data_IF_826498321132
#
_entry.id   IF_826498321132
#
_cell.length_a   1.000
_cell.length_b   1.000
_cell.length_c   1.000
_cell.angle_alpha   90.00
_cell.angle_beta   90.00
_cell.angle_gamma   90.00
#
_symmetry.space_group_name_H-M   'P 1'
#
loop_
_entity.id
_entity.type
_entity.pdbx_description
1 polymer ?
#
# COMPACT_ATOMS: atom_id res chain seq x y z
N UNK A 1 45.88 -33.74 -3.46
CA UNK A 1 46.16 -34.64 -2.60
C UNK A 1 45.20 -33.49 -1.14
N UNK A 2 44.82 -34.65 -0.12
CA UNK A 2 43.90 -34.85 1.14
C UNK A 2 42.00 -34.14 0.76
N UNK A 3 41.34 -34.99 0.63
CA UNK A 3 39.77 -35.17 0.75
C UNK A 3 40.17 -34.91 2.11
N UNK A 4 39.84 -33.98 2.95
CA UNK A 4 39.44 -33.70 4.20
C UNK A 4 37.61 -34.83 4.81
N UNK A 5 37.77 -35.39 5.67
CA UNK A 5 36.50 -35.77 5.35
C UNK A 5 35.63 -34.78 5.89
N UNK A 6 34.24 -35.01 5.41
CA UNK A 6 33.22 -34.17 5.93
C UNK A 6 32.86 -33.54 7.05
N UNK A 7 33.38 -34.14 7.90
CA UNK A 7 32.85 -34.23 9.56
C UNK A 7 34.31 -32.78 9.77
N UNK A 8 35.49 -33.09 8.98
CA UNK A 8 36.88 -32.37 9.34
C UNK A 8 36.28 -30.55 8.93
N UNK A 9 35.93 -31.15 7.88
CA UNK A 9 35.14 -29.38 7.00
C UNK A 9 34.22 -28.78 7.78
N UNK A 10 33.20 -29.76 8.49
CA UNK A 10 32.34 -29.11 9.07
C UNK A 10 32.60 -28.25 10.05
N UNK A 11 33.76 -29.19 10.99
CA UNK A 11 33.84 -28.44 12.79
C UNK A 11 35.07 -27.36 12.09
N UNK A 12 35.75 -27.63 10.96
CA UNK A 12 36.34 -25.97 10.67
C UNK A 12 35.41 -24.95 10.24
N UNK A 13 34.62 -25.04 9.17
CA UNK A 13 33.58 -23.92 9.46
C UNK A 13 32.99 -23.40 10.59
N UNK A 14 32.75 -24.34 11.42
CA UNK A 14 31.28 -23.58 12.48
C UNK A 14 33.19 -22.56 13.30
N UNK A 15 34.29 -23.07 13.96
CA UNK A 15 35.07 -22.44 14.50
C UNK A 15 35.27 -21.09 13.49
N UNK A 16 35.56 -21.22 12.27
CA UNK A 16 35.65 -19.21 11.71
C UNK A 16 34.05 -18.75 11.82
N UNK A 17 33.02 -19.58 11.86
CA UNK A 17 31.70 -19.22 12.16
C UNK A 17 31.62 -18.01 13.44
N UNK A 18 32.09 -19.57 14.44
CA UNK A 18 32.06 -18.66 16.27
C UNK A 18 32.67 -17.32 16.14
N UNK A 19 33.94 -17.39 15.81
CA UNK A 19 35.44 -16.07 15.43
C UNK A 19 35.06 -14.93 14.56
N UNK A 20 33.99 -15.26 13.26
CA UNK A 20 33.36 -14.23 12.63
C UNK A 20 32.13 -13.83 13.89
N UNK A 21 31.04 -14.19 14.19
CA UNK A 21 30.35 -13.57 15.09
C UNK A 21 31.06 -13.16 16.43
N UNK A 22 32.13 -13.70 17.28
CA UNK A 22 32.79 -12.65 18.06
C UNK A 22 33.17 -11.11 18.02
N UNK A 23 34.16 -11.49 16.07
CA UNK A 23 34.41 -10.11 16.20
C UNK A 23 33.49 -9.07 15.71
N UNK A 24 32.33 -9.40 14.73
CA UNK A 24 31.14 -8.80 14.56
C UNK A 24 30.55 -8.16 15.26
N UNK A 25 30.29 -9.05 16.61
CA UNK A 25 29.67 -8.65 18.22
C UNK A 25 30.91 -7.42 18.54
N UNK A 26 31.97 -7.73 18.59
CA UNK A 26 32.55 -6.44 19.09
C UNK A 26 32.42 -5.16 17.96
N UNK A 27 32.41 -5.88 16.69
CA UNK A 27 32.52 -4.03 15.84
C UNK A 27 31.40 -3.65 15.85
N UNK A 28 30.08 -3.89 16.03
CA UNK A 28 28.86 -3.39 16.03
C UNK A 28 28.67 -2.62 17.26
N UNK A 29 28.91 -3.04 18.95
CA UNK A 29 29.42 -2.48 19.76
C UNK A 29 27.44 -1.89 20.19
N UNK A 30 26.43 -2.59 20.13
CA UNK A 30 25.27 -2.70 19.84
C UNK A 30 24.64 -4.67 20.21
N UNK A 31 24.39 -4.24 21.09
CA UNK A 31 23.70 -6.43 21.50
C UNK A 31 22.83 -6.20 20.90
N UNK A 32 22.12 -5.54 21.21
CA UNK A 32 20.44 -5.79 20.60
C UNK A 32 20.03 -6.09 18.95
N UNK A 33 21.06 -4.55 18.59
CA UNK A 33 21.34 -4.95 17.09
C UNK A 33 21.77 -6.46 16.68
N UNK A 34 22.93 -7.11 17.18
CA UNK A 34 23.92 -8.54 17.04
C UNK A 34 22.53 -9.08 17.31
N UNK A 35 21.97 -9.44 18.79
CA UNK A 35 21.26 -10.06 18.44
C UNK A 35 19.87 -10.78 17.73
N UNK A 36 19.53 -9.38 17.16
CA UNK A 36 18.34 -9.61 16.69
C UNK A 36 18.40 -9.63 14.97
N UNK A 37 19.92 -9.64 14.47
CA UNK A 37 20.02 -9.20 13.15
C UNK A 37 21.11 -10.51 11.93
N UNK A 38 21.79 -10.46 13.47
CA UNK A 38 23.27 -11.03 13.14
C UNK A 38 23.65 -12.32 13.91
N UNK A 39 23.13 -12.88 15.14
CA UNK A 39 23.36 -14.25 15.71
C UNK A 39 23.13 -15.08 15.33
N UNK A 40 22.59 -15.27 14.29
CA UNK A 40 22.53 -16.51 13.44
C UNK A 40 22.72 -16.94 12.25
N UNK A 41 24.17 -15.86 11.55
CA UNK A 41 25.18 -16.36 10.58
C UNK A 41 25.45 -17.17 10.62
N UNK A 42 26.03 -17.97 9.34
CA UNK A 42 26.60 -19.26 9.59
C UNK A 42 27.67 -19.32 8.34
N UNK A 43 28.51 -19.37 8.25
CA UNK A 43 29.35 -19.92 7.00
C UNK A 43 29.82 -21.20 6.36
N UNK A 44 28.65 -20.91 5.57
CA UNK A 44 28.52 -22.14 4.74
C UNK A 44 29.87 -22.67 3.94
N UNK A 45 30.02 -22.33 2.85
CA UNK A 45 31.36 -22.28 2.42
C UNK A 45 32.62 -21.16 1.76
N UNK A 46 33.68 -21.60 2.09
CA UNK A 46 35.03 -20.71 1.82
C UNK A 46 35.41 -21.53 0.37
N UNK A 47 35.49 -20.42 -0.69
CA UNK A 47 36.05 -20.79 -1.84
C UNK A 47 37.27 -20.34 -1.85
N UNK A 48 38.63 -21.01 -2.64
CA UNK A 48 39.77 -21.17 -2.70
C UNK A 48 39.80 -19.30 -3.34
N UNK A 49 38.57 -19.25 -4.03
CA UNK A 49 39.04 -17.68 -5.29
C UNK A 49 38.43 -16.52 -4.22
N UNK A 50 38.69 -17.02 -2.83
CA UNK A 50 38.27 -15.65 -1.88
C UNK A 50 36.62 -15.82 -1.91
N UNK A 51 35.68 -16.22 -2.45
CA UNK A 51 34.31 -16.28 -1.63
C UNK A 51 34.01 -17.01 -0.95
N UNK A 52 32.79 -16.05 0.09
CA UNK A 52 32.37 -17.11 1.40
C UNK A 52 30.75 -16.57 1.05
N UNK A 53 30.38 -18.00 1.32
CA UNK A 53 28.67 -18.02 1.27
C UNK A 53 28.68 -17.84 3.06
N UNK A 54 27.78 -16.65 3.55
CA UNK A 54 27.01 -16.72 4.43
C UNK A 54 25.72 -16.92 4.49
N UNK A 55 24.95 -17.84 5.22
CA UNK A 55 23.72 -18.06 5.68
C UNK A 55 23.21 -17.45 6.39
N UNK A 56 22.07 -17.61 6.65
CA UNK A 56 21.28 -16.41 7.38
C UNK A 56 19.86 -17.08 7.60
N UNK A 57 19.25 -17.24 8.87
CA UNK A 57 17.43 -17.88 8.78
C UNK A 57 17.01 -16.11 8.68
N UNK A 58 17.11 -14.71 8.82
CA UNK A 58 16.14 -14.46 8.65
C UNK A 58 16.53 -13.15 7.31
N UNK A 59 15.48 -13.10 6.30
CA UNK A 59 16.30 -12.75 5.35
C UNK A 59 14.78 -12.07 4.74
N UNK A 60 13.95 -11.06 5.67
CA UNK A 60 12.96 -10.62 5.15
C UNK A 60 13.76 -8.97 4.73
N UNK A 61 12.55 -8.13 3.96
CA UNK A 61 12.97 -6.81 3.23
C UNK A 61 13.56 -5.62 4.07
N UNK A 62 13.56 -5.69 5.76
CA UNK A 62 14.03 -5.18 6.56
C UNK A 62 15.26 -5.89 7.35
N UNK A 63 15.41 -6.80 6.92
CA UNK A 63 17.28 -7.37 7.49
C UNK A 63 18.13 -7.11 5.87
N UNK A 64 17.56 -7.30 4.59
CA UNK A 64 18.05 -6.97 3.53
C UNK A 64 18.34 -5.20 3.92
N UNK A 65 17.86 -3.95 4.38
CA UNK A 65 18.08 -2.93 4.78
C UNK A 65 18.92 -2.90 5.62
N UNK A 66 18.95 -3.65 7.02
CA UNK A 66 20.25 -3.72 7.91
C UNK A 66 20.95 -3.90 7.17
N UNK A 67 21.58 -5.54 6.46
CA UNK A 67 22.41 -5.91 5.96
C UNK A 67 23.60 -5.07 5.23
N UNK A 68 22.71 -4.15 4.39
CA UNK A 68 23.66 -2.87 3.19
C UNK A 68 23.88 -2.08 4.62
N UNK A 69 23.50 -1.39 5.39
CA UNK A 69 23.40 -0.38 6.16
C UNK A 69 25.13 -0.99 7.11
N UNK A 70 25.11 -2.20 7.49
CA UNK A 70 26.66 -3.09 8.05
C UNK A 70 27.40 -4.10 7.16
N UNK A 71 27.38 -4.04 6.05
CA UNK A 71 28.12 -4.23 5.09
C UNK A 71 29.42 -4.19 5.49
N UNK A 72 29.97 -3.11 5.42
CA UNK A 72 31.28 -3.25 6.09
C UNK A 72 31.61 -3.56 7.23
N UNK A 73 31.00 -3.76 8.03
CA UNK A 73 31.60 -4.17 9.33
C UNK A 73 30.89 -5.67 9.33
N UNK A 74 30.45 -6.33 8.27
CA UNK A 74 30.45 -7.57 7.52
C UNK A 74 31.49 -8.12 7.26
N UNK A 75 32.10 -7.28 6.15
CA UNK A 75 33.32 -7.16 5.82
C UNK A 75 34.55 -7.49 6.20
N UNK A 76 34.88 -6.47 6.92
CA UNK A 76 35.55 -6.27 8.11
C UNK A 76 36.23 -7.54 9.00
N UNK A 77 34.63 -7.93 9.53
CA UNK A 77 34.70 -9.04 10.90
C UNK A 77 35.33 -10.41 9.68
N UNK A 78 34.78 -10.65 8.08
CA UNK A 78 35.07 -12.32 7.39
C UNK A 78 36.37 -11.40 7.07
N UNK A 79 36.92 -10.63 6.86
CA UNK A 79 38.38 -10.49 6.57
C UNK A 79 39.41 -10.84 7.23
N UNK A 80 39.34 -10.32 8.53
CA UNK A 80 39.75 -10.80 9.76
C UNK A 80 39.71 -11.82 10.18
N UNK A 81 38.58 -12.16 10.20
CA UNK A 81 38.62 -13.97 10.91
C UNK A 81 39.25 -14.93 9.74
N UNK A 82 39.19 -14.41 8.72
CA UNK A 82 40.36 -15.52 7.37
C UNK A 82 41.55 -14.98 6.94
N UNK A 83 42.12 -13.73 7.60
CA UNK A 83 43.49 -13.22 7.25
C UNK A 83 42.97 -12.83 6.07
N UNK A 84 42.19 -12.85 5.19
CA UNK A 84 42.65 -12.17 3.36
C UNK A 84 41.07 -11.63 3.68
N UNK A 85 41.32 -10.72 2.56
CA UNK A 85 40.20 -10.16 1.75
C UNK A 85 39.25 -10.97 0.51
N UNK A 86 37.91 -11.16 1.18
CA UNK A 86 37.39 -12.06 0.83
C UNK A 86 35.83 -11.63 0.10
N UNK A 87 35.03 -12.02 -0.62
CA UNK A 87 33.76 -11.74 -1.21
C UNK A 87 32.43 -12.29 -0.48
N UNK A 88 32.10 -11.57 0.12
CA UNK A 88 30.79 -12.14 0.73
C UNK A 88 29.59 -11.98 -0.26
N UNK A 89 28.64 -13.64 0.02
CA UNK A 89 27.57 -13.50 -0.44
C UNK A 89 26.29 -13.82 0.47
N UNK A 90 25.07 -13.89 0.20
CA UNK A 90 24.06 -14.64 1.63
C UNK A 90 23.25 -15.33 0.67
N UNK A 91 23.01 -15.96 1.65
CA UNK A 91 22.21 -17.23 1.44
C UNK A 91 21.12 -17.65 2.09
N UNK A 92 19.71 -17.94 2.13
CA UNK A 92 18.56 -17.79 3.48
C UNK A 92 19.00 -19.14 3.80
N UNK A 93 18.67 -19.66 5.05
CA UNK A 93 18.57 -20.53 5.96
C UNK A 93 17.21 -21.23 5.72
N UNK A 94 17.09 -22.39 4.74
CA UNK A 94 15.31 -23.02 4.91
C UNK A 94 15.24 -23.12 6.83
N UNK A 95 14.99 -22.71 7.65
CA UNK A 95 14.35 -22.95 8.94
C UNK A 95 13.68 -24.64 8.84
N UNK A 96 14.70 -25.23 9.92
CA UNK A 96 14.94 -26.86 9.40
C UNK A 96 13.13 -26.96 10.46
N UNK A 97 12.04 -27.03 9.71
CA UNK A 97 11.08 -28.19 10.41
C UNK A 97 10.75 -29.11 8.87
N UNK A 98 11.39 -30.16 9.30
CA UNK A 98 11.23 -31.48 8.09
C UNK A 98 12.38 -32.02 7.31
N UNK A 99 13.60 -32.28 8.08
CA UNK A 99 14.33 -33.42 7.28
C UNK A 99 14.05 -34.59 8.08
N UNK A 100 13.94 -35.42 6.95
CA UNK A 100 13.94 -36.78 6.69
C UNK A 100 12.86 -37.17 5.98
N UNK A 101 12.87 -37.14 4.48
CA UNK A 101 12.64 -38.05 3.46
C UNK A 101 13.35 -37.40 2.30
N UNK A 102 14.77 -37.73 1.82
CA UNK A 102 14.97 -37.42 0.63
C UNK A 102 16.38 -38.07 0.38
N UNK A 103 16.57 -39.03 0.66
CA UNK A 103 17.18 -39.95 -0.35
C UNK A 103 16.59 -41.07 -1.35
N UNK A 104 16.85 -41.15 -2.45
CA UNK A 104 15.94 -41.89 -3.21
C UNK A 104 14.77 -41.40 -4.42
N UNK A 105 14.99 -41.37 -5.65
CA UNK A 105 14.12 -40.88 -6.56
C UNK A 105 14.23 -39.94 -7.33
N UNK A 106 15.59 -39.68 -7.85
CA UNK A 106 15.34 -39.85 -9.38
C UNK A 106 14.07 -40.00 -10.16
N UNK A 107 14.16 -38.81 -11.27
CA UNK A 107 13.17 -38.75 -12.33
C UNK A 107 11.46 -38.68 -12.01
N UNK A 108 11.02 -37.90 -11.30
CA UNK A 108 9.10 -37.29 -11.80
C UNK A 108 9.23 -36.27 -11.31
N UNK A 109 7.95 -35.37 -11.92
CA UNK A 109 7.26 -34.03 -10.96
C UNK A 109 8.12 -32.86 -10.93
N UNK A 110 7.62 -32.23 -11.81
CA UNK A 110 7.45 -30.73 -11.78
C UNK A 110 7.15 -30.16 -10.16
N UNK A 111 7.61 -29.36 -9.87
CA UNK A 111 7.77 -28.82 -8.76
C UNK A 111 6.30 -28.23 -8.77
N UNK A 112 5.06 -28.45 -8.22
CA UNK A 112 3.70 -27.15 -8.52
C UNK A 112 4.07 -26.03 -7.74
N UNK A 113 4.65 -25.32 -8.49
CA UNK A 113 4.34 -23.28 -8.44
C UNK A 113 3.24 -23.14 -8.00
N UNK A 114 2.55 -23.63 -6.82
CA UNK A 114 0.76 -23.25 -6.49
C UNK A 114 1.17 -22.03 -5.84
N UNK A 115 0.56 -20.87 -6.84
CA UNK A 115 0.57 -19.42 -6.30
C UNK A 115 -0.85 -19.70 -5.24
N UNK A 116 -1.00 -20.35 -4.47
CA UNK A 116 -1.59 -20.56 -2.85
C UNK A 116 -2.18 -18.87 -2.71
N UNK A 117 -3.75 -19.03 -1.99
CA UNK A 117 -4.18 -17.93 -1.30
C UNK A 117 -3.66 -17.36 0.16
N UNK A 118 -2.35 -17.33 -0.22
CA UNK A 118 -1.67 -17.30 1.34
C UNK A 118 -2.09 -15.94 1.94
N UNK A 119 -2.31 -14.88 1.33
CA UNK A 119 -2.52 -13.50 1.00
C UNK A 119 -4.28 -13.29 1.62
N UNK A 120 -5.00 -14.59 1.53
CA UNK A 120 -6.22 -14.00 2.23
C UNK A 120 -6.57 -14.24 3.52
N UNK A 121 -6.83 -13.23 4.05
CA UNK A 121 -7.75 -13.10 5.52
C UNK A 121 -9.00 -13.75 5.72
N UNK A 122 -8.79 -14.48 6.53
CA UNK A 122 -9.91 -15.70 6.88
C UNK A 122 -11.16 -14.74 7.89
N UNK A 123 -10.77 -13.81 8.63
CA UNK A 123 -11.23 -12.99 9.60
C UNK A 123 -12.44 -11.85 8.85
N UNK A 124 -12.35 -12.23 7.70
CA UNK A 124 -13.12 -11.08 6.95
C UNK A 124 -13.82 -11.52 5.97
N UNK A 125 -15.56 -11.72 6.21
CA UNK A 125 -16.23 -12.47 5.89
C UNK A 125 -17.56 -11.44 5.42
N UNK A 126 -18.55 -12.09 5.31
CA UNK A 126 -19.90 -11.12 5.12
C UNK A 126 -20.42 -10.36 5.88
N UNK A 127 -20.65 -11.50 7.08
CA UNK A 127 -20.97 -10.94 8.33
C UNK A 127 -20.89 -9.86 9.35
N UNK A 128 -19.30 -9.96 8.89
CA UNK A 128 -18.86 -8.46 9.50
C UNK A 128 -18.63 -7.41 8.31
N UNK A 129 -19.05 -7.51 7.01
CA UNK A 129 -19.43 -6.57 6.03
C UNK A 129 -20.58 -5.88 6.17
N UNK A 130 -20.50 -4.49 7.18
CA UNK A 130 -21.71 -3.44 6.62
C UNK A 130 -22.72 -3.05 5.70
N UNK A 131 -23.94 -3.28 5.48
CA UNK A 131 -24.26 -2.93 4.53
C UNK A 131 -24.88 -1.82 4.55
N UNK A 132 -24.43 -0.59 3.64
CA UNK A 132 -24.90 0.32 3.83
C UNK A 132 -25.50 1.07 1.97
N UNK A 133 -26.24 2.09 2.24
CA UNK A 133 -26.41 2.51 0.30
C UNK A 133 -25.55 2.86 -0.43
N UNK A 134 -24.34 3.60 0.30
CA UNK A 134 -22.81 3.39 -0.70
C UNK A 134 -22.61 1.52 -0.98
N UNK A 135 -22.83 1.04 -0.71
CA UNK A 135 -21.96 0.02 -0.96
C UNK A 135 -22.78 -1.18 -1.48
N UNK A 136 -23.97 -0.74 -1.30
CA UNK A 136 -25.87 -1.94 -1.68
C UNK A 136 -25.46 -2.66 -2.72
N UNK A 137 -25.19 -2.43 -4.18
CA UNK A 137 -24.62 -2.76 -5.43
C UNK A 137 -23.84 -3.78 -5.28
N UNK A 138 -22.56 -3.35 -4.58
CA UNK A 138 -21.53 -4.32 -4.86
C UNK A 138 -21.81 -5.27 -3.71
N UNK A 139 -22.24 -5.47 -2.53
CA UNK A 139 -22.50 -6.30 -2.02
C UNK A 139 -23.47 -7.29 -2.52
N UNK A 140 -24.54 -6.64 -3.03
CA UNK A 140 -25.73 -7.60 -4.27
C UNK A 140 -24.96 -8.73 -4.81
N UNK A 141 -23.81 -7.94 -5.31
CA UNK A 141 -23.00 -8.81 -6.85
C UNK A 141 -22.15 -9.74 -5.93
N UNK A 142 -21.59 -9.11 -5.07
CA UNK A 142 -20.42 -10.30 -4.03
C UNK A 142 -21.83 -10.90 -3.52
N UNK A 143 -22.52 -11.65 -3.27
CA UNK A 143 -23.47 -12.11 -2.63
C UNK A 143 -23.60 -13.50 -4.03
N UNK A 144 -24.12 -12.36 -4.78
CA UNK A 144 -24.36 -13.23 -6.06
C UNK A 144 -23.65 -14.37 -6.37
N UNK A 145 -22.39 -13.51 -6.95
CA UNK A 145 -21.14 -14.64 -7.07
C UNK A 145 -20.73 -15.93 -6.09
N UNK A 146 -21.13 -15.54 -4.72
CA UNK A 146 -20.62 -16.77 -3.46
C UNK A 146 -21.89 -17.73 -3.83
N UNK A 147 -22.95 -17.76 -4.26
CA UNK A 147 -23.68 -18.13 -4.49
C UNK A 147 -23.95 -18.84 -5.55
N UNK A 148 -24.49 -18.25 -6.78
CA UNK A 148 -24.65 -18.82 -8.17
C UNK A 148 -23.31 -18.74 -9.04
N UNK A 149 -22.36 -18.66 -8.93
CA UNK A 149 -21.21 -18.22 -9.50
C UNK A 149 -21.22 -16.72 -10.04
N UNK A 150 -20.29 -16.16 -10.94
CA UNK A 150 -20.70 -14.78 -11.27
C UNK A 150 -20.03 -15.08 -13.24
N UNK A 151 -20.36 -16.26 -13.83
CA UNK A 151 -19.93 -15.97 -15.37
C UNK A 151 -20.32 -15.04 -16.28
N UNK A 152 -22.02 -14.69 -15.76
CA UNK A 152 -22.75 -13.74 -16.59
C UNK A 152 -22.61 -12.51 -16.73
N UNK A 153 -22.09 -11.88 -15.36
CA UNK A 153 -21.53 -10.53 -15.32
C UNK A 153 -20.10 -10.37 -15.43
N UNK A 154 -19.33 -11.34 -15.83
CA UNK A 154 -17.97 -11.41 -15.84
C UNK A 154 -17.58 -10.65 -17.19
N UNK A 155 -16.16 -9.74 -16.84
CA UNK A 155 -15.52 -9.43 -15.70
C UNK A 155 -16.40 -8.65 -14.75
N UNK A 156 -16.39 -8.58 -13.51
CA UNK A 156 -16.93 -7.73 -12.79
C UNK A 156 -16.35 -6.56 -12.01
N UNK A 157 -16.27 -5.49 -12.68
CA UNK A 157 -15.01 -4.87 -12.05
C UNK A 157 -15.65 -3.78 -10.87
N UNK A 158 -15.00 -3.65 -9.85
CA UNK A 158 -15.29 -3.33 -9.14
C UNK A 158 -14.28 -1.99 -8.63
N UNK A 159 -14.88 -0.44 -7.99
CA UNK A 159 -14.34 0.54 -8.29
C UNK A 159 -14.80 1.69 -7.13
N UNK A 160 -13.53 2.48 -6.13
CA UNK A 160 -14.32 3.37 -5.74
C UNK A 160 -12.73 3.87 -4.61
N UNK A 161 -12.54 4.44 -3.79
CA UNK A 161 -11.67 5.18 -3.01
C UNK A 161 -10.70 4.26 -2.14
N UNK A 162 -9.47 4.48 -1.98
CA UNK A 162 -8.91 3.66 -1.01
C UNK A 162 -9.76 4.01 0.43
N UNK A 163 -9.54 2.44 1.34
CA UNK A 163 -10.47 2.50 2.06
C UNK A 163 -11.70 2.60 2.42
N UNK A 164 -12.52 2.20 1.61
CA UNK A 164 -13.83 1.79 1.38
C UNK A 164 -14.49 0.33 1.60
N UNK A 165 -13.22 -0.64 1.96
CA UNK A 165 -13.65 -2.01 2.02
C UNK A 165 -13.94 -3.12 1.03
N UNK A 166 -13.11 -2.32 -0.47
CA UNK A 166 -13.02 -3.12 -1.98
C UNK A 166 -11.71 -4.75 -0.84
N UNK A 167 -10.55 -4.51 -0.40
CA UNK A 167 -10.09 -5.86 -0.19
C UNK A 167 -10.92 -6.65 0.79
N UNK A 168 -11.62 -6.27 1.98
CA UNK A 168 -12.40 -6.50 2.72
C UNK A 168 -14.03 -7.75 2.37
N UNK A 169 -14.16 -6.97 1.32
CA UNK A 169 -15.86 -7.62 0.28
C UNK A 169 -14.75 -8.64 -0.62
N UNK A 170 -13.74 -8.35 -1.04
CA UNK A 170 -13.07 -9.59 -1.61
C UNK A 170 -12.45 -10.57 -1.08
N UNK A 171 -12.09 -10.51 -0.12
CA UNK A 171 -11.58 -11.70 0.81
C UNK A 171 -12.98 -12.15 1.50
N UNK A 172 -14.54 -11.30 1.70
CA UNK A 172 -15.44 -12.27 1.89
C UNK A 172 -16.00 -12.48 0.60
N UNK A 173 -15.71 -13.02 -0.69
CA UNK A 173 -16.25 -13.17 -1.53
C UNK A 173 -15.26 -14.85 -1.20
N UNK A 174 -14.00 -14.53 -1.51
CA UNK A 174 -12.67 -15.60 -1.51
C UNK A 174 -13.35 -16.59 -0.77
N UNK A 175 -13.21 -16.10 0.62
CA UNK A 175 -13.79 -16.86 1.44
C UNK A 175 -15.19 -17.89 1.39
N UNK A 176 -16.13 -17.14 1.91
CA UNK A 176 -17.24 -17.90 1.18
C UNK A 176 -17.44 -19.16 -0.23
N UNK A 177 -16.91 -18.59 -1.19
CA UNK A 177 -16.33 -19.40 -2.20
C UNK A 177 -15.42 -20.82 -1.64
N UNK A 178 -14.39 -20.92 -1.13
CA UNK A 178 -13.41 -21.40 -0.67
C UNK A 178 -14.19 -23.14 0.31
N UNK A 179 -14.79 -22.19 1.13
CA UNK A 179 -16.03 -23.18 1.96
C UNK A 179 -17.03 -23.88 1.26
N UNK A 180 -17.04 -23.59 0.49
CA UNK A 180 -18.03 -24.36 -0.97
C UNK A 180 -16.93 -25.31 -1.58
N UNK A 181 -15.61 -25.23 -1.15
CA UNK A 181 -14.93 -26.10 -2.02
C UNK A 181 -14.75 -25.64 -3.72
N UNK A 182 -14.92 -23.83 -3.97
CA UNK A 182 -14.86 -23.75 -5.41
C UNK A 182 -13.30 -23.25 -5.37
N UNK A 183 -12.92 -23.87 -6.77
CA UNK A 183 -11.38 -22.98 -7.12
C UNK A 183 -11.25 -21.61 -7.24
N UNK A 184 -10.22 -21.00 -6.31
CA UNK A 184 -10.55 -19.49 -6.11
C UNK A 184 -9.12 -19.09 -6.49
N UNK A 185 -8.53 -17.93 -7.23
CA UNK A 185 -7.09 -17.19 -7.26
C UNK A 185 -7.62 -16.19 -6.76
N UNK A 186 -6.78 -15.62 -5.66
CA UNK A 186 -6.67 -14.28 -5.04
C UNK A 186 -5.32 -13.40 -5.40
N UNK A 187 -5.18 -12.34 -5.79
CA UNK A 187 -4.35 -11.80 -6.16
C UNK A 187 -4.33 -10.65 -5.96
N UNK A 188 -2.97 -9.78 -5.44
CA UNK A 188 -2.48 -8.42 -4.98
C UNK A 188 -1.10 -7.81 -5.98
N UNK A 189 -1.85 -6.81 -6.57
CA UNK A 189 -0.48 -6.02 -7.82
C UNK A 189 1.25 -6.44 -6.89
N UNK A 190 1.48 -6.82 -5.49
CA UNK A 190 2.79 -6.82 -4.81
C UNK A 190 3.25 -8.08 -5.03
N UNK A 191 2.48 -9.29 -4.93
CA UNK A 191 2.63 -10.48 -4.46
C UNK A 191 2.81 -10.57 -5.75
N UNK A 192 1.98 -10.69 -6.42
CA UNK A 192 1.80 -11.51 -8.06
C UNK A 192 3.39 -10.70 -8.83
N UNK A 193 3.26 -9.76 -8.59
CA UNK A 193 4.85 -8.75 -9.36
C UNK A 193 6.08 -9.70 -8.72
N UNK A 194 6.25 -9.68 -7.55
CA UNK A 194 6.93 -10.63 -6.86
C UNK A 194 6.91 -12.11 -7.22
N UNK A 195 6.06 -12.34 -7.13
CA UNK A 195 5.97 -14.20 -7.25
C UNK A 195 6.54 -14.55 -8.78
N UNK A 196 6.11 -13.31 -10.09
CA UNK A 196 6.66 -13.38 -11.36
C UNK A 196 8.20 -13.00 -11.75
N UNK A 197 8.23 -12.01 -11.24
CA UNK A 197 9.62 -11.58 -11.63
C UNK A 197 10.32 -12.28 -11.87
N UNK A 198 11.00 -13.12 -11.07
CA UNK A 198 11.75 -14.38 -10.97
C UNK A 198 11.74 -15.09 -12.05
N UNK A 199 10.54 -15.83 -12.63
CA UNK A 199 10.58 -16.27 -13.73
C UNK A 199 10.28 -15.78 -15.17
N UNK A 200 10.18 -14.47 -15.17
CA UNK A 200 10.03 -13.32 -16.17
C UNK A 200 11.88 -13.28 -16.78
N UNK A 201 12.56 -12.81 -15.26
CA UNK A 201 13.47 -12.47 -15.74
C UNK A 201 14.98 -14.21 -16.35
N UNK A 202 14.59 -15.04 -15.69
CA UNK A 202 14.87 -16.24 -16.31
C UNK A 202 14.49 -17.02 -18.21
N UNK A 203 13.47 -16.00 -18.01
CA UNK A 203 12.49 -16.49 -19.41
C UNK A 203 11.90 -17.56 -19.80
N UNK A 204 11.76 -18.27 -18.25
CA UNK A 204 11.29 -19.68 -18.47
C UNK A 204 9.69 -19.96 -19.01
N UNK A 205 9.54 -20.26 -20.18
CA UNK A 205 8.05 -20.09 -20.91
C UNK A 205 7.36 -21.49 -20.26
N UNK A 206 8.03 -22.06 -20.12
CA UNK A 206 7.14 -23.73 -18.97
C UNK A 206 6.72 -22.86 -17.72
N UNK A 207 7.57 -23.10 -17.33
CA UNK A 207 6.71 -21.85 -15.78
C UNK A 207 5.96 -20.63 -16.11
N UNK A 208 5.88 -20.00 -16.52
CA UNK A 208 4.96 -19.38 -17.43
C UNK A 208 3.81 -19.79 -17.84
N UNK A 209 3.49 -20.65 -18.41
CA UNK A 209 2.67 -21.63 -18.81
C UNK A 209 1.73 -22.09 -18.22
N UNK A 210 2.74 -22.70 -16.98
CA UNK A 210 2.40 -23.63 -15.84
C UNK A 210 1.68 -22.11 -15.05
N UNK A 211 1.70 -21.09 -14.45
CA UNK A 211 1.91 -20.13 -13.87
C UNK A 211 -0.04 -19.83 -14.53
N UNK A 212 0.30 -19.89 -15.72
CA UNK A 212 -1.03 -19.21 -16.41
C UNK A 212 -1.86 -20.35 -16.52
N UNK A 213 -1.83 -21.91 -16.51
CA UNK A 213 -3.03 -22.75 -16.31
C UNK A 213 -3.81 -22.90 -15.24
N UNK A 214 -2.79 -22.10 -13.42
CA UNK A 214 -3.45 -22.27 -12.68
C UNK A 214 -4.90 -21.32 -12.72
N UNK A 215 -4.54 -20.13 -13.43
CA UNK A 215 -5.83 -19.19 -13.52
C UNK A 215 -6.49 -19.39 -14.68
N UNK A 216 -6.11 -20.64 -15.70
CA UNK A 216 -7.10 -20.85 -16.70
C UNK A 216 -8.13 -21.44 -15.90
N UNK A 217 -7.63 -22.70 -15.28
CA UNK A 217 -7.95 -23.75 -14.54
C UNK A 217 -9.00 -23.44 -13.76
N UNK A 218 -8.57 -22.06 -12.54
CA UNK A 218 -9.24 -21.75 -11.37
C UNK A 218 -10.73 -21.22 -12.21
N UNK A 219 -11.78 -21.59 -11.17
CA UNK A 219 -13.50 -21.43 -10.89
C UNK A 219 -13.36 -19.72 -10.85
N UNK A 220 -13.02 -19.34 -10.22
CA UNK A 220 -12.67 -17.50 -9.40
C UNK A 220 -11.61 -16.85 -9.96
N UNK A 221 -11.54 -16.46 -10.59
CA UNK A 221 -9.88 -15.04 -10.48
C UNK A 221 -10.25 -13.92 -9.96
N UNK A 222 -9.49 -13.47 -8.87
CA UNK A 222 -9.62 -11.76 -7.67
C UNK A 222 -8.70 -11.40 -7.96
N UNK A 223 -8.80 -9.93 -8.83
CA UNK A 223 -7.47 -9.31 -9.01
C UNK A 223 -7.98 -8.04 -8.01
N UNK A 224 -7.07 -8.10 -6.74
CA UNK A 224 -6.96 -6.48 -6.10
C UNK A 224 -6.23 -5.52 -6.61
N UNK A 225 -6.44 -4.22 -5.98
CA UNK A 225 -5.41 -3.23 -6.08
C UNK A 225 -5.00 -3.13 -7.62
N UNK A 226 -5.95 -2.80 -8.81
CA UNK A 226 -5.61 -3.60 -10.24
C UNK A 226 -5.14 -2.48 -10.76
N UNK A 227 -5.04 -1.31 -10.29
CA UNK A 227 -4.32 0.00 -10.97
C UNK A 227 -2.98 -0.08 -10.39
N UNK A 228 -2.26 -0.68 -9.78
CA UNK A 228 -0.66 -1.17 -9.14
C UNK A 228 0.07 -2.02 -10.05
N UNK A 229 -0.80 -2.91 -10.68
CA UNK A 229 -0.12 -3.26 -11.91
C UNK A 229 0.26 -2.58 -12.82
N UNK A 230 -0.28 -1.49 -13.80
CA UNK A 230 0.00 -0.69 -14.84
C UNK A 230 0.89 0.62 -14.05
N UNK A 231 1.66 0.26 -12.95
CA UNK A 231 2.76 1.44 -12.35
C UNK A 231 4.17 1.00 -12.69
N UNK A 232 4.76 2.09 -13.53
CA UNK A 232 6.23 1.43 -13.30
C UNK A 232 6.37 0.76 -14.71
N UNK A 233 7.61 0.38 -15.15
CA UNK A 233 7.86 -0.49 -16.53
C UNK A 233 7.71 -2.19 -16.51
N UNK A 234 6.35 -2.37 -15.76
CA UNK A 234 5.87 -3.61 -15.74
C UNK A 234 5.33 -4.45 -16.96
N UNK A 235 6.05 -4.20 -18.37
CA UNK A 235 5.30 -4.38 -19.76
C UNK A 235 5.20 -6.05 -19.63
N UNK A 236 6.05 -6.86 -19.30
CA UNK A 236 5.94 -8.34 -19.37
C UNK A 236 5.00 -9.18 -18.54
N UNK A 237 4.60 -8.37 -17.12
CA UNK A 237 3.62 -8.75 -16.20
C UNK A 237 2.51 -8.15 -16.65
N UNK A 238 2.13 -7.04 -17.24
CA UNK A 238 0.96 -6.45 -17.92
C UNK A 238 0.56 -7.46 -19.24
N UNK A 239 1.33 -7.75 -19.66
CA UNK A 239 1.08 -8.76 -21.06
C UNK A 239 0.86 -10.50 -20.61
N UNK A 240 1.30 -10.49 -19.68
CA UNK A 240 0.47 -11.82 -18.69
C UNK A 240 -0.78 -11.73 -18.27
N UNK A 241 -1.04 -10.62 -17.82
CA UNK A 241 -2.13 -10.38 -17.44
C UNK A 241 -3.27 -10.44 -18.55
N UNK A 242 -2.63 -9.54 -18.83
CA UNK A 242 -3.41 -9.21 -20.13
C UNK A 242 -3.85 -10.87 -21.28
N UNK A 243 -2.87 -11.67 -21.33
CA UNK A 243 -3.13 -12.84 -21.47
C UNK A 243 -4.31 -13.72 -21.07
N UNK A 244 -3.87 -13.34 -19.55
CA UNK A 244 -4.74 -14.47 -18.66
C UNK A 244 -6.42 -14.06 -18.32
N UNK A 245 -6.48 -12.63 -18.68
CA UNK A 245 -7.78 -11.54 -18.77
C UNK A 245 -8.99 -11.84 -19.91
N UNK A 246 -7.56 -12.11 -21.09
CA UNK A 246 -8.48 -12.47 -22.24
C UNK A 246 -8.95 -13.61 -22.56
N UNK A 247 -7.95 -15.02 -22.24
CA UNK A 247 -8.41 -16.46 -22.31
C UNK A 247 -9.92 -16.23 -21.11
N UNK A 248 -9.70 -15.84 -20.22
CA UNK A 248 -10.96 -15.97 -18.67
C UNK A 248 -12.32 -15.49 -19.51
N UNK A 249 -12.40 -14.52 -20.20
CA UNK A 249 -13.15 -13.38 -20.91
C UNK A 249 -14.02 -14.36 -21.67
N UNK A 250 -12.76 -14.67 -22.42
CA UNK A 250 -13.71 -15.63 -23.78
C UNK A 250 -14.26 -16.86 -23.63
N UNK A 251 -13.93 -17.19 -22.36
CA UNK A 251 -14.37 -18.61 -22.14
C UNK A 251 -15.38 -18.62 -20.55
N UNK A 252 -15.95 -17.24 -20.77
CA UNK A 252 -16.84 -16.82 -19.79
C UNK A 252 -16.50 -17.29 -18.42
N UNK A 253 -14.83 -16.92 -17.54
CA UNK A 253 -14.91 -17.71 -16.56
C UNK A 253 -14.99 -16.41 -15.48
N UNK A 254 -15.37 -16.25 -14.21
CA UNK A 254 -15.90 -15.25 -12.88
C UNK A 254 -14.32 -14.80 -12.90
N UNK A 255 -14.31 -13.31 -13.34
CA UNK A 255 -13.23 -12.69 -13.22
C UNK A 255 -13.86 -11.27 -11.92
N UNK A 256 -13.14 -11.19 -11.04
CA UNK A 256 -13.67 -10.04 -10.00
C UNK A 256 -12.09 -9.01 -10.28
N UNK A 257 -12.21 -8.09 -10.11
CA UNK A 257 -11.18 -7.09 -10.94
C UNK A 257 -11.41 -5.68 -9.61
N UNK A 258 -11.14 -5.66 -8.30
CA UNK A 258 -11.19 -4.34 -7.64
C UNK A 258 -10.20 -3.19 -7.93
N UNK A 259 -10.10 -1.69 -7.90
CA UNK A 259 -9.59 -1.03 -8.59
C UNK A 259 -10.00 0.50 -7.55
N UNK A 260 -8.50 1.27 -7.45
CA UNK A 260 -8.89 2.51 -6.15
C UNK A 260 -9.67 3.30 -7.66
N UNK A 261 -9.60 3.41 -9.41
CA UNK A 261 -9.91 4.20 -9.88
C UNK A 261 -11.05 3.62 -11.06
N UNK A 262 -11.82 4.14 -11.52
CA UNK A 262 -12.77 3.44 -12.39
C UNK A 262 -11.91 3.49 -14.05
N UNK A 263 -12.33 2.60 -14.67
CA UNK A 263 -11.59 2.18 -15.84
C UNK A 263 -11.13 3.17 -16.99
N UNK A 264 -12.24 4.30 -16.90
CA UNK A 264 -11.75 5.51 -18.06
C UNK A 264 -10.57 5.84 -17.54
N UNK A 265 -10.08 6.02 -15.92
CA UNK A 265 -8.85 6.68 -15.55
C UNK A 265 -7.46 5.68 -15.48
N UNK A 266 -8.06 4.52 -15.71
CA UNK A 266 -6.59 3.60 -16.28
C UNK A 266 -5.98 3.70 -17.77
N UNK A 267 -6.46 4.26 -18.71
CA UNK A 267 -6.09 4.69 -19.80
C UNK A 267 -4.57 5.25 -19.65
N UNK A 268 -4.28 5.45 -18.61
CA UNK A 268 -2.63 6.06 -19.30
C UNK A 268 -2.04 4.95 -18.60
N UNK A 269 -2.44 3.69 -17.97
CA UNK A 269 -1.21 3.08 -17.18
C UNK A 269 -1.64 1.18 -17.72
N UNK A 270 -2.68 1.30 -18.74
CA UNK A 270 -2.74 0.16 -19.50
C UNK A 270 -3.41 -0.04 -21.04
N UNK A 271 -2.88 -0.76 -22.05
CA UNK A 271 -3.29 -1.03 -23.36
C UNK A 271 -4.63 -0.61 -23.46
N UNK A 272 -5.36 0.48 -24.67
CA UNK A 272 -6.25 0.42 -25.40
C UNK A 272 -7.26 -0.93 -24.99
N UNK A 273 -6.92 -2.55 -25.34
CA UNK A 273 -6.98 -3.56 -25.55
C UNK A 273 -7.44 -4.17 -24.07
N UNK A 274 -7.00 -3.79 -23.13
CA UNK A 274 -7.70 -4.63 -21.86
C UNK A 274 -8.20 -3.43 -21.38
N UNK A 275 -8.56 -2.46 -21.64
CA UNK A 275 -9.45 -1.13 -21.40
C UNK A 275 -10.97 -2.23 -22.05
N UNK A 276 -10.73 -2.36 -23.41
CA UNK A 276 -11.95 -2.58 -24.01
C UNK A 276 -12.71 -3.31 -23.31
N UNK A 277 -11.63 -4.29 -23.21
CA UNK A 277 -11.91 -5.85 -22.28
C UNK A 277 -12.85 -5.51 -21.19
N UNK A 278 -12.00 -5.17 -20.00
CA UNK A 278 -12.80 -4.71 -19.08
C UNK A 278 -13.79 -4.30 -19.03
N UNK A 279 -14.58 -3.43 -20.36
CA UNK A 279 -15.96 -2.41 -20.48
C UNK A 279 -16.60 -3.56 -20.80
N UNK A 280 -16.52 -4.72 -21.22
CA UNK A 280 -17.54 -5.78 -22.00
C UNK A 280 -17.96 -6.42 -20.39
N UNK A 281 -17.72 -6.07 -19.17
CA UNK A 281 -18.30 -6.80 -18.17
C UNK A 281 -19.05 -5.85 -17.18
N UNK A 282 -19.42 -6.52 -15.76
CA UNK A 282 -20.22 -5.60 -14.68
C UNK A 282 -19.47 -4.52 -14.71
N UNK A 283 -19.96 -3.58 -14.10
CA UNK A 283 -19.02 -2.13 -13.60
C UNK A 283 -19.81 -1.31 -12.68
N UNK A 284 -18.93 -1.86 -11.56
CA UNK A 284 -19.91 -1.18 -9.93
C UNK A 284 -18.74 -0.28 -9.13
N UNK A 285 -19.62 0.99 -8.64
CA UNK A 285 -18.93 1.96 -7.91
C UNK A 285 -19.09 1.61 -6.49
N UNK A 286 -18.76 1.82 -5.74
CA UNK A 286 -18.44 1.81 -4.33
C UNK A 286 -18.36 3.50 -3.79
N UNK A 287 -19.68 4.11 -3.27
CA UNK A 287 -19.70 5.44 -3.24
C UNK A 287 -18.50 6.17 -2.40
N UNK A 288 -18.60 7.35 -1.98
CA UNK A 288 -18.30 7.76 -0.61
C UNK A 288 -19.44 7.74 0.50
N UNK A 289 -18.84 7.19 1.76
CA UNK A 289 -20.01 7.05 2.47
C UNK A 289 -20.52 8.33 2.79
N UNK A 290 -21.85 8.71 3.11
CA UNK A 290 -22.61 9.99 3.81
C UNK A 290 -22.41 9.73 5.60
N UNK A 291 -22.50 11.03 5.87
CA UNK A 291 -22.54 11.09 7.47
C UNK A 291 -23.52 10.00 8.72
N UNK A 292 -24.62 9.67 7.77
CA UNK A 292 -25.57 8.80 8.29
C UNK A 292 -24.70 7.46 8.25
N UNK A 293 -24.05 7.23 7.28
CA UNK A 293 -23.70 5.74 6.67
C UNK A 293 -22.21 5.44 7.74
N UNK A 294 -21.49 6.46 7.96
CA UNK A 294 -20.38 6.50 8.90
C UNK A 294 -20.73 6.42 10.47
N UNK A 295 -21.92 6.90 10.67
CA UNK A 295 -22.77 6.62 12.02
C UNK A 295 -22.96 5.38 12.30
N UNK A 296 -23.76 4.68 10.85
CA UNK A 296 -24.18 3.29 11.19
C UNK A 296 -23.05 2.45 10.91
N UNK A 297 -22.23 2.87 10.60
CA UNK A 297 -20.30 1.73 10.32
C UNK A 297 -20.11 2.26 11.85
N UNK A 298 -19.31 3.23 12.36
CA UNK A 298 -19.07 3.36 13.61
C UNK A 298 -19.98 2.91 14.83
N UNK A 299 -21.41 2.60 15.22
CA UNK A 299 -21.98 1.92 16.11
C UNK A 299 -21.97 0.63 16.02
N UNK A 300 -21.86 -0.26 14.61
CA UNK A 300 -21.66 -1.37 14.25
C UNK A 300 -20.01 -1.97 14.66
N UNK A 301 -19.12 -0.88 14.43
CA UNK A 301 -17.92 -1.43 15.08
C UNK A 301 -18.10 -1.56 16.40
N UNK A 302 -18.71 -0.67 17.09
CA UNK A 302 -18.76 -0.63 18.85
C UNK A 302 -19.21 -2.09 18.84
N UNK A 303 -20.37 -2.42 18.65
CA UNK A 303 -21.46 -3.65 18.83
C UNK A 303 -20.21 -4.82 18.76
N UNK A 304 -19.84 -4.60 17.66
CA UNK A 304 -19.08 -5.87 17.45
C UNK A 304 -17.33 -5.85 17.64
N UNK A 305 -17.17 -4.93 18.41
CA UNK A 305 -15.57 -4.79 19.33
C UNK A 305 -15.97 -5.24 20.80
N UNK A 306 -17.64 -4.92 21.24
CA UNK A 306 -17.58 -5.33 22.55
C UNK A 306 -17.46 -3.81 23.48
N UNK A 307 -17.93 -2.66 23.04
CA UNK A 307 -17.31 -1.62 23.45
C UNK A 307 -18.77 -0.90 24.17
N UNK A 308 -19.45 -1.83 24.63
CA UNK A 308 -20.96 -1.36 25.62
C UNK A 308 -21.38 -0.08 24.79
N UNK A 309 -22.17 -0.22 23.71
CA UNK A 309 -22.84 1.13 23.11
C UNK A 309 -23.58 2.30 23.94
N UNK A 310 -24.13 1.91 25.05
CA UNK A 310 -24.49 2.72 26.20
C UNK A 310 -23.32 3.31 26.74
N UNK A 311 -22.25 3.52 26.78
CA UNK A 311 -20.97 3.91 27.53
C UNK A 311 -21.01 5.35 26.18
N UNK A 312 -21.53 5.18 24.95
CA UNK A 312 -20.94 6.02 24.17
C UNK A 312 -21.95 7.96 23.75
N UNK A 313 -21.39 8.69 24.12
CA UNK A 313 -22.57 10.08 23.70
C UNK A 313 -22.46 10.14 22.32
N UNK A 314 -23.64 10.86 21.94
CA UNK A 314 -23.59 11.49 20.46
C UNK A 314 -22.51 12.37 19.71
N UNK A 315 -22.03 13.29 21.03
CA UNK A 315 -20.92 13.97 20.95
C UNK A 315 -19.70 13.79 20.46
N UNK A 316 -19.46 12.49 20.68
CA UNK A 316 -17.76 11.75 20.74
C UNK A 316 -18.27 10.69 19.84
N UNK A 317 -19.20 10.61 18.98
CA UNK A 317 -19.28 9.53 18.04
C UNK A 317 -19.57 10.76 16.73
N UNK A 318 -20.11 11.32 16.68
CA UNK A 318 -20.15 12.53 15.80
C UNK A 318 -18.64 13.36 15.78
N UNK A 319 -17.60 13.71 16.47
CA UNK A 319 -16.31 14.00 16.71
C UNK A 319 -15.53 13.14 16.11
N UNK A 320 -16.05 11.68 16.13
CA UNK A 320 -15.30 10.68 15.28
C UNK A 320 -15.40 10.56 13.82
N UNK A 321 -16.85 10.63 13.46
CA UNK A 321 -17.05 10.61 12.23
C UNK A 321 -16.32 12.07 11.28
N UNK A 322 -16.55 13.16 12.11
CA UNK A 322 -15.99 14.30 11.69
C UNK A 322 -14.97 14.43 11.27
N UNK A 323 -13.56 14.16 12.24
CA UNK A 323 -12.34 14.54 12.57
C UNK A 323 -11.84 13.25 12.34
N UNK A 324 -12.21 11.58 11.89
CA UNK A 324 -11.49 10.33 11.78
C UNK A 324 -12.22 9.62 10.61
N UNK A 325 -12.93 9.90 9.73
CA UNK A 325 -13.70 8.85 8.75
C UNK A 325 -13.65 9.30 7.12
N UNK A 326 -12.30 10.18 6.90
CA UNK A 326 -12.15 10.77 5.55
C UNK A 326 -11.99 9.29 4.97
N UNK A 327 -12.05 7.73 5.35
CA UNK A 327 -12.39 6.85 4.90
C UNK A 327 -12.42 5.71 5.95
N UNK A 328 -12.92 4.83 5.94
CA UNK A 328 -13.50 3.71 6.69
C UNK A 328 -11.94 3.37 7.41
N UNK A 329 -10.71 2.67 6.36
CA UNK A 329 -9.78 2.52 7.52
C UNK A 329 -9.49 3.40 8.09
N UNK A 330 -9.14 4.50 8.47
CA UNK A 330 -9.35 5.62 9.42
C UNK A 330 -10.05 5.64 10.79
N UNK A 331 -11.61 5.50 10.08
CA UNK A 331 -12.52 5.21 11.07
C UNK A 331 -12.38 3.88 12.24
N UNK A 332 -12.09 3.07 11.34
CA UNK A 332 -11.14 1.65 11.81
C UNK A 332 -10.00 1.95 12.69
N UNK A 333 -9.01 2.46 12.45
CA UNK A 333 -7.77 2.78 13.27
C UNK A 333 -8.49 3.58 14.56
N UNK A 334 -9.28 4.61 14.60
CA UNK A 334 -9.65 5.71 15.63
C UNK A 334 -10.34 4.79 16.81
N UNK A 335 -11.15 3.67 16.15
CA UNK A 335 -12.09 2.65 16.77
C UNK A 335 -10.95 1.72 17.51
N UNK A 336 -10.08 1.10 16.89
CA UNK A 336 -8.85 0.12 17.17
C UNK A 336 -8.46 0.60 19.00
N UNK A 337 -7.80 1.90 18.09
CA UNK A 337 -7.47 3.19 19.98
C UNK A 337 -8.15 2.95 20.44
N UNK A 338 -9.21 3.66 21.21
CA UNK A 338 -10.34 3.87 22.11
C UNK A 338 -10.70 2.31 22.31
N UNK A 339 -10.77 0.74 21.58
CA UNK A 339 -11.29 -0.39 22.27
C UNK A 339 -9.78 -0.55 23.35
N UNK A 340 -8.19 -0.20 22.47
CA UNK A 340 -7.52 -0.34 23.12
C UNK A 340 -7.48 -0.03 24.91
N UNK A 341 -8.12 1.22 25.34
CA UNK A 341 -8.57 2.31 26.56
C UNK A 341 -10.22 1.48 27.11
N UNK A 342 -11.06 0.68 26.37
CA UNK A 342 -12.17 0.37 26.49
C UNK A 342 -12.36 -0.48 28.10
N UNK A 343 -11.28 -1.04 28.51
CA UNK A 343 -11.03 -1.73 29.97
C UNK A 343 -11.02 -0.83 31.25
N UNK A 344 -9.97 0.11 30.58
CA UNK A 344 -9.84 1.53 31.78
C UNK A 344 -11.11 2.02 32.11
N UNK A 345 -12.00 2.40 30.95
CA UNK A 345 -13.37 3.58 30.57
C UNK A 345 -14.62 2.36 31.42
N UNK A 346 -14.43 0.92 31.11
CA UNK A 346 -15.13 0.62 32.22
C UNK A 346 -15.32 0.54 33.31
N UNK A 347 -13.48 0.01 33.89
CA UNK A 347 -13.09 0.20 35.50
C UNK A 347 -13.49 1.17 36.17
N UNK A 348 -13.40 2.30 35.52
CA UNK A 348 -13.51 3.52 36.07
C UNK A 348 -14.90 4.24 36.30
N UNK A 349 -16.25 3.13 35.49
CA UNK A 349 -17.48 3.59 35.33
C UNK A 349 -17.10 4.73 34.38
N UNK A 350 -16.28 5.20 33.61
CA UNK A 350 -16.48 6.41 32.74
C UNK A 350 -16.84 5.81 31.53
N UNK A 351 -17.49 6.88 30.82
CA UNK A 351 -18.36 7.24 29.56
C UNK A 351 -17.27 7.89 28.44
N UNK A 352 -17.89 6.91 27.35
CA UNK A 352 -16.88 7.74 25.95
C UNK A 352 -17.39 8.93 25.58
N UNK A 353 -16.99 10.30 26.60
CA UNK A 353 -17.53 11.42 26.10
C UNK A 353 -16.38 12.33 25.30
N UNK A 354 -16.97 13.51 25.11
CA UNK A 354 -16.04 14.10 23.91
C UNK A 354 -14.55 14.10 24.31
N UNK A 355 -14.72 14.90 25.19
CA UNK A 355 -13.48 15.05 26.35
C UNK A 355 -12.40 13.77 26.25
N UNK A 356 -12.55 12.48 26.70
CA UNK A 356 -11.87 11.22 26.87
C UNK A 356 -11.72 10.80 25.54
N UNK A 357 -12.78 10.84 24.65
CA UNK A 357 -12.46 10.13 23.01
C UNK A 357 -11.14 11.32 22.57
N UNK A 358 -11.35 12.72 22.73
CA UNK A 358 -10.56 13.75 21.64
C UNK A 358 -9.11 13.42 22.76
N UNK A 359 -8.82 13.55 24.17
CA UNK A 359 -7.38 13.08 24.62
C UNK A 359 -7.30 12.08 24.31
N UNK A 360 -7.69 10.54 23.78
CA UNK A 360 -6.92 9.59 23.52
C UNK A 360 -7.25 9.44 22.34
N UNK A 361 -7.59 10.47 21.14
CA UNK A 361 -7.39 10.38 19.99
C UNK A 361 -6.60 11.53 19.29
N UNK A 362 -5.94 12.35 20.49
CA UNK A 362 -4.99 13.56 20.07
C UNK A 362 -4.13 12.84 19.25
N UNK A 363 -3.15 11.45 19.45
CA UNK A 363 -1.91 11.54 18.79
C UNK A 363 -2.25 10.73 17.58
N UNK A 364 -3.22 10.28 17.01
CA UNK A 364 -3.97 9.79 15.62
C UNK A 364 -4.13 11.41 15.30
N UNK A 365 -2.97 11.97 14.20
CA UNK A 365 -3.44 12.58 13.14
C UNK A 365 -4.75 13.56 13.22
N UNK A 366 -4.66 14.50 13.63
CA UNK A 366 -5.96 15.57 13.53
C UNK A 366 -5.02 15.70 11.61
N UNK A 367 -6.28 15.13 11.02
CA UNK A 367 -7.04 16.12 10.81
C UNK A 367 -6.24 17.81 10.30
N UNK A 368 -5.14 17.54 9.97
CA UNK A 368 -4.67 18.82 8.81
C UNK A 368 -5.74 18.99 8.42
N UNK A 369 -6.33 20.21 8.13
CA UNK A 369 -7.26 20.58 6.89
C UNK A 369 -6.76 20.21 5.32
N UNK A 370 -7.48 19.66 5.10
CA UNK A 370 -7.08 18.73 3.83
C UNK A 370 -6.82 20.10 2.82
N UNK A 371 -5.70 20.51 2.35
CA UNK A 371 -5.20 21.76 1.81
C UNK A 371 -5.92 21.73 0.10
N UNK A 372 -7.08 22.44 0.62
CA UNK A 372 -8.02 22.88 -0.62
C UNK A 372 -7.20 24.20 -1.27
N UNK A 373 -7.95 24.15 -3.07
CA UNK A 373 -7.23 25.39 -3.34
C UNK A 373 -8.59 26.30 -2.41
N UNK A 374 -9.29 26.29 -2.10
CA UNK A 374 -10.11 27.29 -1.14
C UNK A 374 -10.01 27.91 0.16
N UNK A 375 -9.04 26.75 0.90
CA UNK A 375 -8.32 27.29 2.34
C UNK A 375 -7.06 28.29 1.58
N UNK A 376 -6.74 27.47 0.57
CA UNK A 376 -5.26 28.98 -0.46
C UNK A 376 -5.84 29.91 -0.44
N UNK A 377 -7.07 30.03 -1.28
CA UNK A 377 -7.35 31.56 -1.54
C UNK A 377 -7.83 32.11 -0.37
N UNK A 378 -8.66 31.51 0.52
CA UNK A 378 -8.68 32.07 1.89
C UNK A 378 -7.31 32.42 3.05
N UNK A 379 -6.70 32.11 2.94
CA UNK A 379 -5.41 32.27 3.79
C UNK A 379 -4.53 32.86 2.55
N UNK A 380 -4.27 33.57 1.51
CA UNK A 380 -3.87 34.65 0.69
C UNK A 380 -4.81 35.76 0.96
N UNK A 381 -6.20 35.85 0.95
CA UNK A 381 -6.87 36.84 1.09
C UNK A 381 -6.46 37.60 2.33
N UNK A 382 -6.43 36.64 3.48
CA UNK A 382 -5.93 37.26 4.87
C UNK A 382 -5.05 37.66 5.00
N UNK A 383 -3.97 37.44 4.59
CA UNK A 383 -2.56 37.72 4.26
C UNK A 383 -2.58 38.99 3.70
N UNK A 384 -3.24 39.12 2.66
CA UNK A 384 -3.59 40.64 1.63
C UNK A 384 -4.44 41.46 2.48
N UNK A 385 -5.18 40.77 3.70
CA UNK A 385 -6.42 41.79 4.22
C UNK A 385 -7.27 42.72 3.03
N UNK A 386 -7.90 41.29 1.95
CA UNK A 386 -8.81 41.36 0.92
C UNK A 386 -9.74 39.92 1.23
N UNK A 387 -11.23 40.56 0.73
CA UNK A 387 -11.69 39.81 0.38
C UNK A 387 -11.38 38.56 -0.76
N UNK A 388 -11.74 37.28 -0.33
CA UNK A 388 -11.96 36.07 -1.17
C UNK A 388 -12.55 36.30 -2.50
N UNK A 389 -13.79 36.94 -2.16
CA UNK A 389 -14.41 37.48 -3.71
C UNK A 389 -13.51 38.24 -4.63
N UNK A 390 -12.24 39.12 -4.01
CA UNK A 390 -11.77 40.06 -4.57
C UNK A 390 -10.70 39.39 -5.09
N UNK A 391 -10.33 38.45 -4.95
CA UNK A 391 -9.24 37.13 -5.30
C UNK A 391 -10.07 36.49 -6.75
N UNK A 392 -11.09 36.09 -6.45
CA UNK A 392 -12.39 35.60 -7.49
C UNK A 392 -12.67 36.69 -8.33
N UNK A 393 -12.62 37.55 -7.95
CA UNK A 393 -13.39 38.93 -9.44
C UNK A 393 -12.32 38.95 -9.99
N UNK A 394 -12.90 40.17 -10.91
CA UNK A 394 -12.11 40.85 -11.75
C UNK A 394 -11.60 42.17 -11.44
N UNK A 395 -11.36 42.33 -10.02
CA UNK A 395 -10.83 43.70 -9.61
C UNK A 395 -9.30 43.79 -10.35
N UNK A 396 -8.70 44.81 -10.84
CA UNK A 396 -7.29 45.53 -11.43
C UNK A 396 -6.96 46.03 -10.85
N UNK A 397 -6.81 45.90 -9.36
CA UNK A 397 -5.97 46.86 -8.22
C UNK A 397 -4.84 45.76 -8.52
N UNK A 398 -3.83 46.64 -8.14
CA UNK A 398 -2.35 45.78 -8.14
C UNK A 398 -1.96 44.75 -7.37
N UNK A 399 -2.36 45.26 -5.72
CA UNK A 399 -2.18 44.00 -4.88
C UNK A 399 -3.05 43.31 -4.89
N UNK A 400 -4.82 42.98 -5.30
CA UNK A 400 -5.40 42.04 -5.58
C UNK A 400 -5.09 40.61 -6.85
N UNK A 401 -4.64 41.78 -7.93
CA UNK A 401 -4.31 40.70 -9.04
C UNK A 401 -2.89 40.29 -8.30
N UNK A 402 -1.88 40.36 -7.55
CA UNK A 402 -0.38 40.50 -6.99
C UNK A 402 -1.15 38.64 -6.39
N UNK A 403 -2.18 39.29 -4.99
CA UNK A 403 -2.81 38.07 -4.23
C UNK A 403 -3.05 36.82 -5.07
N UNK A 404 -3.77 37.12 -6.23
CA UNK A 404 -4.42 36.00 -7.15
C UNK A 404 -3.57 35.72 -7.92
N UNK A 405 -2.69 35.90 -8.65
CA UNK A 405 -1.21 35.18 -8.75
C UNK A 405 -0.62 34.41 -8.10
N UNK A 406 -0.32 34.60 -6.99
CA UNK A 406 0.14 34.03 -5.56
C UNK A 406 -0.49 32.63 -5.27
N UNK A 407 -1.80 33.22 -5.16
CA UNK A 407 -2.95 32.15 -4.70
C UNK A 407 -2.93 30.87 -6.21
N UNK A 408 -3.02 31.39 -7.30
CA UNK A 408 -3.08 30.51 -8.61
C UNK A 408 -1.46 29.95 -8.28
N UNK A 409 -0.38 30.16 -8.41
CA UNK A 409 0.97 29.54 -8.67
C UNK A 409 1.20 28.17 -7.32
N UNK A 410 0.25 28.98 -5.90
CA UNK A 410 0.46 28.09 -4.57
C UNK A 410 -0.37 26.56 -4.99
N UNK A 411 -1.51 26.91 -5.56
CA UNK A 411 -2.51 25.60 -6.14
C UNK A 411 -1.98 24.70 -7.14
N UNK A 412 -1.36 25.55 -8.12
CA UNK A 412 -0.68 24.77 -9.12
C UNK A 412 0.67 23.93 -8.90
N UNK A 413 1.45 24.58 -7.90
CA UNK A 413 2.32 23.95 -7.13
C UNK A 413 2.70 22.49 -6.47
N UNK A 414 1.83 22.94 -5.39
CA UNK A 414 1.05 22.08 -3.89
C UNK A 414 0.19 21.05 -4.70
N UNK A 415 -1.17 21.39 -5.31
CA UNK A 415 -2.27 20.68 -5.29
C UNK A 415 -2.36 19.89 -6.82
N UNK A 416 -1.10 20.14 -8.04
CA UNK A 416 -0.65 19.66 -9.23
C UNK A 416 -2.45 19.96 -9.72
N UNK A 417 -3.05 20.63 -9.87
CA UNK A 417 -4.77 20.96 -9.85
C UNK A 417 -4.29 21.11 -11.91
N UNK A 418 -4.94 20.86 -12.84
CA UNK A 418 -4.63 21.09 -14.03
C UNK A 418 -5.32 23.14 -14.51
N UNK A 419 -4.63 23.48 -15.13
CA UNK A 419 -4.35 24.88 -15.43
C UNK A 419 -6.04 25.35 -16.11
N UNK A 420 -6.76 24.43 -16.61
CA UNK A 420 -8.14 24.58 -16.93
C UNK A 420 -8.99 24.60 -15.47
N UNK A 421 -8.71 23.91 -14.38
CA UNK A 421 -9.86 23.50 -13.76
C UNK A 421 -9.50 25.21 -12.95
N UNK A 422 -7.65 25.22 -12.64
CA UNK A 422 -7.64 26.34 -12.05
C UNK A 422 -8.44 27.62 -12.80
N UNK A 423 -8.52 27.85 -14.36
CA UNK A 423 -9.45 28.71 -15.01
C UNK A 423 -10.68 29.03 -14.43
N UNK A 424 -11.72 28.09 -14.46
CA UNK A 424 -12.75 27.46 -13.95
C UNK A 424 -12.81 28.22 -12.45
N UNK A 425 -12.58 28.12 -11.50
CA UNK A 425 -11.91 28.52 -10.26
C UNK A 425 -11.88 30.15 -10.07
N UNK A 426 -11.20 30.72 -10.63
CA UNK A 426 -10.45 32.00 -10.79
C UNK A 426 -11.77 33.03 -11.89
N UNK A 427 -12.71 32.35 -11.94
CA UNK A 427 -13.70 33.36 -13.15
C UNK A 427 -13.67 33.21 -14.28
N UNK A 428 -13.33 31.77 -14.87
CA UNK A 428 -13.36 31.63 -15.83
C UNK A 428 -12.00 32.36 -16.98
N UNK A 429 -11.10 32.30 -16.48
CA UNK A 429 -9.75 32.77 -16.85
C UNK A 429 -9.32 32.26 -17.78
N UNK A 430 -9.03 32.75 -19.25
CA UNK A 430 -8.17 31.76 -20.35
C UNK A 430 -6.73 31.24 -20.04
N UNK A 431 -6.39 29.93 -20.22
CA UNK A 431 -5.46 29.46 -19.65
C UNK A 431 -3.89 30.41 -19.94
N UNK A 432 -3.81 31.36 -21.02
CA UNK A 432 -2.86 32.47 -21.41
C UNK A 432 -2.73 33.33 -19.96
N UNK A 433 -3.52 33.29 -19.11
CA UNK A 433 -3.64 34.30 -18.32
C UNK A 433 -3.38 34.05 -17.61
N UNK A 434 -3.31 31.81 -17.29
CA UNK A 434 -2.94 31.59 -15.36
C UNK A 434 -1.62 31.56 -15.83
N UNK A 435 -0.93 30.79 -17.43
CA UNK A 435 0.78 30.62 -17.45
C UNK A 435 1.35 32.08 -17.38
N UNK A 436 0.90 33.30 -17.48
CA UNK A 436 1.81 34.46 -17.47
C UNK A 436 1.45 34.61 -16.06
N UNK A 437 0.44 34.42 -15.44
CA UNK A 437 0.40 34.59 -14.11
C UNK A 437 1.40 33.82 -13.07
N UNK A 438 1.47 32.99 -13.87
CA UNK A 438 2.78 31.67 -13.06
C UNK A 438 3.70 32.14 -13.33
N UNK A 439 4.33 32.16 -15.04
CA UNK A 439 5.42 33.04 -15.31
C UNK A 439 6.16 33.95 -14.41
N UNK A 440 5.17 34.89 -14.27
CA UNK A 440 5.34 36.21 -13.31
C UNK A 440 5.54 36.03 -11.77
N UNK A 441 5.08 35.14 -11.32
CA UNK A 441 5.49 34.56 -9.72
C UNK A 441 6.75 33.64 -9.55
N UNK A 442 7.12 32.79 -10.46
CA UNK A 442 7.74 31.91 -10.57
C UNK A 442 9.25 32.89 -10.96
N UNK A 443 9.52 33.87 -11.97
CA UNK A 443 10.72 34.48 -12.05
C UNK A 443 10.77 36.04 -10.98
N UNK A 444 9.83 36.63 -10.15
CA UNK A 444 9.82 36.84 -8.87
C UNK A 444 10.56 36.06 -7.50
N UNK A 445 9.84 34.65 -7.77
CA UNK A 445 11.06 33.85 -6.58
C UNK A 445 12.39 33.15 -7.54
N UNK A 446 12.57 33.37 -8.58
CA UNK A 446 13.97 33.44 -8.99
C UNK A 446 15.08 34.59 -8.48
N UNK A 447 14.21 35.72 -8.59
CA UNK A 447 14.72 37.07 -8.31
C UNK A 447 15.56 36.94 -6.66
N UNK A 448 17.00 37.66 -6.70
CA UNK A 448 17.49 38.01 -5.38
C UNK A 448 16.76 38.50 -4.29
N UNK A 449 15.70 39.31 -4.26
CA UNK A 449 15.19 39.63 -3.70
C UNK A 449 14.73 38.88 -2.53
N UNK A 450 14.78 39.33 -0.84
CA UNK A 450 14.96 38.71 0.04
C UNK A 450 13.30 38.96 0.80
N UNK A 451 12.67 39.97 0.01
CA UNK A 451 11.47 40.43 0.99
C UNK A 451 10.09 39.41 0.25
N UNK A 452 9.78 39.88 -0.97
CA UNK A 452 9.12 38.39 -1.87
C UNK A 452 8.93 37.39 -1.49
N UNK A 453 10.11 36.48 -1.39
CA UNK A 453 10.49 35.22 -1.06
C UNK A 453 10.55 34.86 0.15
N UNK A 454 10.66 35.72 1.72
CA UNK A 454 9.85 35.96 2.48
C UNK A 454 8.51 35.48 2.44
N UNK A 455 7.50 36.84 1.75
CA UNK A 455 6.29 36.58 1.91
C UNK A 455 5.88 35.27 1.13
N UNK A 456 6.44 34.87 0.33
CA UNK A 456 5.59 33.13 -0.16
C UNK A 456 5.99 32.48 1.03
N UNK A 457 7.24 32.30 1.46
CA UNK A 457 7.21 31.41 2.61
C UNK A 457 6.48 31.62 3.87
N UNK A 458 5.96 33.26 4.00
CA UNK A 458 5.57 33.51 5.29
C UNK A 458 4.21 32.46 5.09
N UNK A 459 3.73 33.03 3.99
CA UNK A 459 2.56 32.20 2.93
C UNK A 459 2.33 30.93 2.97
N UNK A 460 3.55 30.60 2.66
CA UNK A 460 3.30 29.21 2.69
C UNK A 460 3.30 28.49 4.06
N UNK A 461 4.42 28.38 5.15
CA UNK A 461 4.31 28.61 6.69
C UNK A 461 3.10 28.79 7.40
N UNK A 462 1.90 30.14 6.86
CA UNK A 462 0.56 29.88 7.21
C UNK A 462 -0.41 28.73 6.63
N UNK A 463 -0.13 28.33 5.43
CA UNK A 463 -0.77 27.40 4.73
C UNK A 463 -0.49 25.79 5.69
N UNK A 464 0.73 25.49 5.40
CA UNK A 464 1.54 24.37 5.89
C UNK A 464 2.28 23.94 6.97
N UNK A 465 2.52 25.21 8.31
CA UNK A 465 2.99 25.31 9.24
C UNK A 465 2.26 23.65 10.23
N UNK A 466 0.89 23.65 10.01
CA UNK A 466 0.81 22.13 11.06
C UNK A 466 1.01 21.29 10.33
N UNK A 467 1.57 20.59 9.62
CA UNK A 467 2.19 20.09 8.65
C UNK A 467 2.98 18.65 9.31
#
# INVERSE_FOLDING_TARGET
MNFKSKDEKSITLQSYTDTFLDILRRELADPMLYKNFFANFVIREIFSDGKVIIGTTNYSANSQMVLRAFESSIQKSINETLDRECKISFVLLESAVKKKVKKERKDTAIENIELSNRDVDKDLNFDNYIECEFNKEVIKIAKYVANNGGNEYSPIFIYGKSGLGKTHLLYSICNALIEKGITVKYINANSFSRDISYFLQENDQRKLKQIRLQFDESDVVIFDDFQSYGIGNKKATIELIFTILDYRINHKKTTIIASDRAIHSLKNSFDQRLISRLQMGLQLQIENPKKSDLLRILNYMIDLKEMTPELWEDDAKNFIITNYANNIRSLIGAINRLRFYNTEIIKTNSRYTLAIVNSILKDIQQIKEEITPDNIIEHVAKYYKITKSDILGKSRQKDTVLARHIAMWIIRNQLNISLETIGKMFGNRDHSTIINAMKKISKETEQPDKAFRRTISQINDEIFKDI
#
